data_IF_172996820233
#
_entry.id   IF_172996820233
#
_cell.length_a   1.000
_cell.length_b   1.000
_cell.length_c   1.000
_cell.angle_alpha   90.00
_cell.angle_beta   90.00
_cell.angle_gamma   90.00
#
_symmetry.space_group_name_H-M   'P 1'
#
loop_
_entity.id
_entity.type
_entity.pdbx_description
1 polymer ?
#
# COMPACT_ATOMS: atom_id res chain seq x y z
N UNK A 1 -33.01 19.29 -6.72
CA UNK A 1 -31.67 19.05 -7.40
C UNK A 1 -30.97 18.24 -6.63
N UNK A 2 -31.66 17.06 -6.23
CA UNK A 2 -31.49 16.10 -5.49
C UNK A 2 -30.87 14.69 -6.43
N UNK A 3 -29.75 13.98 -6.83
CA UNK A 3 -29.76 13.26 -7.89
C UNK A 3 -28.53 13.22 -8.22
N UNK A 4 -27.02 12.61 -7.98
CA UNK A 4 -26.09 12.13 -8.43
C UNK A 4 -25.32 11.76 -7.38
N UNK A 5 -25.42 10.73 -6.35
CA UNK A 5 -24.39 10.30 -5.98
C UNK A 5 -24.56 9.11 -5.25
N UNK A 6 -25.17 7.71 -6.34
CA UNK A 6 -25.37 6.39 -6.40
C UNK A 6 -24.62 5.73 -6.94
N UNK A 7 -24.04 6.35 -7.72
CA UNK A 7 -23.43 5.76 -9.00
C UNK A 7 -22.20 4.85 -8.74
N UNK A 8 -21.36 5.63 -7.74
CA UNK A 8 -19.90 4.92 -7.28
C UNK A 8 -20.47 3.37 -6.45
N UNK A 9 -20.83 3.55 -5.57
CA UNK A 9 -21.04 2.17 -5.22
C UNK A 9 -21.43 1.23 -5.75
N UNK A 10 -22.06 1.29 -6.58
CA UNK A 10 -22.52 -0.06 -7.70
C UNK A 10 -21.67 -0.51 -8.72
N UNK A 11 -21.08 0.71 -9.19
CA UNK A 11 -19.77 0.60 -10.44
C UNK A 11 -18.58 -0.38 -9.25
N UNK A 12 -18.16 -0.36 -8.35
CA UNK A 12 -17.37 -0.80 -7.22
C UNK A 12 -18.00 -2.56 -6.88
N UNK A 13 -19.11 -2.35 -6.86
CA UNK A 13 -19.63 -3.95 -6.60
C UNK A 13 -19.98 -4.79 -7.46
N UNK A 14 -19.95 -3.84 -8.70
CA UNK A 14 -19.90 -4.46 -10.35
C UNK A 14 -18.34 -5.15 -10.44
N UNK A 15 -17.41 -4.43 -10.17
CA UNK A 15 -15.95 -4.51 -10.44
C UNK A 15 -15.72 -6.04 -9.68
N UNK A 16 -16.13 -6.15 -8.40
CA UNK A 16 -15.75 -7.12 -7.52
C UNK A 16 -16.47 -8.58 -7.86
N UNK A 17 -18.27 -8.16 -8.49
CA UNK A 17 -18.84 -9.40 -9.32
C UNK A 17 -18.23 -9.57 -10.54
N UNK A 18 -17.64 -8.82 -11.47
CA UNK A 18 -17.29 -8.99 -12.65
C UNK A 18 -16.11 -10.53 -12.58
N UNK A 19 -15.44 -9.90 -11.50
CA UNK A 19 -14.13 -10.98 -10.68
C UNK A 19 -15.07 -12.08 -10.56
N UNK A 20 -16.17 -12.68 -10.87
CA UNK A 20 -16.90 -14.18 -10.62
C UNK A 20 -16.50 -15.28 -11.55
N UNK A 21 -15.25 -14.87 -12.39
CA UNK A 21 -14.48 -15.74 -13.07
C UNK A 21 -13.10 -16.25 -11.69
N UNK A 22 -12.78 -17.65 -11.31
CA UNK A 22 -11.77 -17.84 -10.94
C UNK A 22 -10.39 -16.69 -10.90
N UNK A 23 -10.69 -15.78 -10.24
CA UNK A 23 -9.23 -15.14 -10.12
C UNK A 23 -8.33 -15.99 -9.89
N UNK A 24 -7.10 -15.78 -10.57
CA UNK A 24 -5.78 -16.88 -10.33
C UNK A 24 -5.11 -16.01 -8.93
N UNK A 25 -5.61 -16.33 -7.75
CA UNK A 25 -5.12 -16.12 -6.49
C UNK A 25 -3.67 -15.56 -6.62
N UNK A 26 -3.24 -14.63 -5.36
CA UNK A 26 -1.87 -14.77 -4.46
C UNK A 26 -1.33 -16.17 -4.34
N UNK A 27 -2.18 -16.98 -3.82
CA UNK A 27 -2.20 -18.45 -3.64
C UNK A 27 -2.02 -19.21 -4.73
N UNK A 28 -2.26 -19.09 -5.71
CA UNK A 28 -1.73 -19.90 -6.86
C UNK A 28 -0.48 -20.35 -7.17
N UNK A 29 0.64 -19.23 -6.94
CA UNK A 29 1.83 -19.95 -7.00
C UNK A 29 2.49 -20.70 -5.76
N UNK A 30 1.75 -20.30 -4.28
CA UNK A 30 1.60 -21.32 -3.43
C UNK A 30 0.74 -22.70 -2.91
N UNK A 31 -0.12 -23.04 -3.51
CA UNK A 31 -0.56 -23.78 -4.08
C UNK A 31 -1.72 -23.96 -4.86
N UNK A 32 -2.29 -25.58 -5.61
CA UNK A 32 -2.65 -25.57 -6.77
C UNK A 32 -4.26 -25.04 -6.83
N UNK A 33 -4.67 -24.41 -8.04
CA UNK A 33 -5.87 -23.97 -8.19
C UNK A 33 -6.86 -25.04 -7.79
N UNK A 34 -8.36 -24.61 -7.59
CA UNK A 34 -9.19 -25.02 -7.44
C UNK A 34 -9.82 -25.92 -6.21
N UNK A 35 -9.50 -25.52 -4.92
CA UNK A 35 -9.50 -26.05 -3.69
C UNK A 35 -11.09 -25.37 -3.66
N UNK A 36 -12.64 -25.87 -3.66
CA UNK A 36 -13.69 -25.47 -3.57
C UNK A 36 -14.05 -24.85 -1.90
N UNK A 37 -14.60 -23.67 -2.01
CA UNK A 37 -15.26 -23.14 -0.86
C UNK A 37 -15.98 -22.09 -0.97
N UNK A 38 -17.12 -21.59 -0.30
CA UNK A 38 -17.73 -20.29 -0.41
C UNK A 38 -17.83 -19.73 0.77
N UNK A 39 -17.95 -18.25 0.29
CA UNK A 39 -17.75 -17.49 1.38
C UNK A 39 -18.53 -17.17 2.31
N UNK A 40 -20.22 -18.06 2.43
CA UNK A 40 -21.27 -18.30 2.81
C UNK A 40 -20.72 -19.55 3.84
N UNK A 41 -20.33 -19.92 3.23
CA UNK A 41 -20.16 -21.06 4.30
C UNK A 41 -18.79 -21.02 5.24
N UNK A 42 -17.57 -20.20 5.17
CA UNK A 42 -16.75 -19.69 5.87
C UNK A 42 -17.06 -18.58 6.37
N UNK A 43 -17.98 -17.82 6.22
CA UNK A 43 -19.55 -16.69 7.33
C UNK A 43 -19.90 -17.42 8.27
N UNK A 44 -20.54 -18.64 8.01
CA UNK A 44 -21.27 -19.54 8.86
C UNK A 44 -20.38 -19.88 9.58
N UNK A 45 -19.69 -20.78 9.56
CA UNK A 45 -18.12 -21.82 10.25
C UNK A 45 -17.76 -20.79 11.40
N UNK A 46 -17.31 -20.04 10.91
CA UNK A 46 -17.09 -18.27 12.15
C UNK A 46 -18.27 -17.98 12.69
N UNK A 47 -19.62 -17.64 12.60
CA UNK A 47 -20.33 -17.27 13.33
C UNK A 47 -21.39 -17.90 13.75
N UNK A 48 -21.05 -19.46 13.29
CA UNK A 48 -22.10 -20.09 14.63
C UNK A 48 -21.07 -21.16 15.14
N UNK A 49 -19.71 -20.80 15.47
CA UNK A 49 -18.72 -21.53 16.36
C UNK A 49 -18.78 -20.46 17.59
N UNK A 50 -19.16 -21.16 19.19
CA UNK A 50 -19.13 -19.89 20.28
C UNK A 50 -17.47 -19.59 20.75
N UNK A 51 -16.64 -20.70 20.33
CA UNK A 51 -14.93 -20.63 20.21
C UNK A 51 -14.25 -19.35 19.81
N UNK A 52 -14.83 -19.70 18.34
CA UNK A 52 -14.44 -18.32 17.49
C UNK A 52 -15.01 -16.58 17.56
N UNK A 53 -16.45 -16.98 17.84
CA UNK A 53 -16.99 -15.61 18.11
C UNK A 53 -16.40 -15.21 19.66
N UNK A 54 -15.90 -16.14 20.41
CA UNK A 54 -15.23 -15.48 21.89
C UNK A 54 -13.45 -14.97 21.39
N UNK A 55 -13.30 -15.53 20.07
CA UNK A 55 -11.64 -15.34 19.49
C UNK A 55 -12.16 -13.44 18.76
N UNK A 56 -12.81 -13.54 18.23
CA UNK A 56 -13.19 -12.70 17.43
C UNK A 56 -13.67 -11.78 18.30
N UNK A 57 -14.18 -11.62 19.54
CA UNK A 57 -14.68 -10.55 20.83
C UNK A 57 -13.65 -10.29 21.54
N UNK A 58 -13.03 -10.97 22.17
CA UNK A 58 -11.52 -10.68 22.35
C UNK A 58 -10.85 -9.66 21.79
N UNK A 59 -10.23 -10.29 20.28
CA UNK A 59 -9.90 -9.34 19.51
C UNK A 59 -10.31 -8.40 19.38
N UNK A 60 -11.48 -7.62 18.64
CA UNK A 60 -12.34 -6.45 19.27
C UNK A 60 -12.48 -5.73 20.29
N UNK A 61 -12.30 -5.97 21.37
CA UNK A 61 -11.75 -5.41 22.65
C UNK A 61 -10.38 -5.30 22.29
N UNK A 62 -9.92 -5.89 22.43
CA UNK A 62 -8.09 -5.63 22.44
C UNK A 62 -7.65 -4.35 21.26
N UNK A 63 -8.75 -4.20 20.09
CA UNK A 63 -8.74 -3.12 19.18
C UNK A 63 -9.44 -2.08 20.06
N UNK A 64 -10.21 -2.03 20.46
CA UNK A 64 -11.33 -1.28 20.59
C UNK A 64 -10.14 -0.47 22.13
N UNK A 65 -9.32 -0.98 22.60
CA UNK A 65 -8.46 -0.67 23.86
C UNK A 65 -7.72 0.02 23.69
N UNK A 66 -6.86 -0.51 22.38
CA UNK A 66 -5.90 -0.41 21.54
C UNK A 66 -6.36 1.46 20.80
N UNK A 67 -7.45 1.71 20.36
CA UNK A 67 -7.63 2.59 19.72
C UNK A 67 -8.23 3.86 21.14
N UNK A 68 -8.95 3.26 22.13
CA UNK A 68 -8.89 4.13 23.09
C UNK A 68 -7.66 4.77 23.79
N UNK A 69 -6.91 3.62 24.33
CA UNK A 69 -5.27 4.29 24.54
C UNK A 69 -4.41 4.93 23.31
N UNK A 70 -4.93 5.09 22.49
CA UNK A 70 -4.05 5.89 21.48
C UNK A 70 -4.93 7.06 21.41
N UNK A 71 -6.07 7.12 21.39
CA UNK A 71 -6.80 8.58 22.00
C UNK A 71 -6.62 9.23 23.01
N UNK A 72 -6.06 8.22 24.20
CA UNK A 72 -5.79 8.74 25.53
C UNK A 72 -4.44 9.34 25.95
N UNK A 73 -3.47 8.44 25.23
CA UNK A 73 -2.07 8.74 25.46
C UNK A 73 -1.63 8.51 23.84
N UNK A 74 -2.26 9.26 23.02
CA UNK A 74 -1.19 9.07 21.93
C UNK A 74 -0.57 10.79 21.68
N UNK A 75 0.05 11.33 22.80
CA UNK A 75 0.70 12.54 23.50
C UNK A 75 1.63 12.12 23.85
N UNK A 76 1.94 10.91 24.20
CA UNK A 76 3.32 10.51 24.86
C UNK A 76 4.62 10.75 24.52
N UNK A 77 5.71 11.80 24.82
CA UNK A 77 7.05 11.87 24.51
C UNK A 77 7.29 11.17 23.31
N UNK A 78 7.56 9.66 23.64
CA UNK A 78 7.77 8.92 22.90
C UNK A 78 6.89 8.44 21.38
N UNK A 79 5.86 8.37 21.48
CA UNK A 79 5.14 9.06 20.24
C UNK A 79 5.31 10.01 19.27
N UNK A 80 5.60 10.95 20.18
CA UNK A 80 5.62 12.14 19.37
C UNK A 80 7.49 12.21 19.06
N UNK A 81 8.24 11.56 19.92
CA UNK A 81 9.33 11.41 19.79
C UNK A 81 9.55 10.70 17.98
N UNK A 82 9.11 9.46 18.40
CA UNK A 82 9.05 8.52 16.85
C UNK A 82 8.83 9.25 15.77
N UNK A 83 7.49 10.37 15.75
CA UNK A 83 6.69 10.18 14.59
C UNK A 83 7.22 11.45 14.14
N UNK A 84 8.35 12.30 14.99
CA UNK A 84 9.02 13.33 14.64
C UNK A 84 10.32 12.89 13.86
N UNK A 85 10.99 11.76 14.24
CA UNK A 85 12.27 11.11 13.87
C UNK A 85 11.57 10.41 12.38
N UNK A 86 10.11 9.87 12.19
CA UNK A 86 9.68 9.55 10.74
C UNK A 86 9.69 10.91 9.59
N UNK A 87 8.95 11.89 10.14
CA UNK A 87 9.07 12.90 9.31
C UNK A 87 10.43 13.38 8.69
N UNK A 88 11.70 13.09 9.69
CA UNK A 88 13.03 13.61 9.11
C UNK A 88 13.53 12.52 8.01
N UNK A 89 12.79 11.87 7.85
CA UNK A 89 12.89 11.07 6.51
C UNK A 89 12.71 11.40 5.28
N UNK A 90 11.49 12.14 5.66
CA UNK A 90 11.29 12.92 4.55
C UNK A 90 11.65 13.30 2.97
N UNK A 91 12.90 14.01 2.97
CA UNK A 91 14.19 13.65 2.18
C UNK A 91 14.31 12.65 1.22
N UNK A 92 14.28 11.62 1.84
CA UNK A 92 14.67 10.47 1.66
C UNK A 92 13.57 9.93 0.52
N UNK A 93 12.42 10.31 0.67
CA UNK A 93 11.17 9.55 0.33
C UNK A 93 10.88 9.54 -1.50
N UNK A 94 11.84 10.20 -2.49
CA UNK A 94 11.94 10.30 -3.37
C UNK A 94 12.87 8.84 -4.01
N UNK A 95 13.84 8.80 -2.85
CA UNK A 95 14.99 7.39 -3.20
C UNK A 95 13.87 6.15 -2.99
N UNK A 96 13.50 6.27 -1.58
CA UNK A 96 12.65 5.37 -1.01
C UNK A 96 11.77 4.67 -1.71
N UNK A 97 11.23 5.49 -2.82
CA UNK A 97 9.77 4.77 -3.70
C UNK A 97 10.60 4.34 -4.75
N UNK A 98 11.54 5.33 -5.08
CA UNK A 98 12.43 4.40 -6.64
C UNK A 98 12.86 2.92 -6.11
N UNK A 99 13.61 3.00 -5.07
CA UNK A 99 14.06 1.43 -4.98
C UNK A 99 12.41 0.72 -4.40
N UNK A 100 11.72 0.89 -4.05
CA UNK A 100 10.51 -0.14 -3.87
C UNK A 100 9.93 -0.31 -4.74
N UNK A 101 10.15 0.51 -6.15
CA UNK A 101 9.27 0.13 -7.44
C UNK A 101 10.59 -0.71 -8.28
N UNK A 102 11.96 0.06 -8.49
CA UNK A 102 12.71 -0.07 -9.38
C UNK A 102 13.30 -1.51 -8.92
N UNK A 103 13.48 -2.22 -7.85
CA UNK A 103 14.30 -3.49 -6.91
C UNK A 103 13.52 -4.35 -7.69
N UNK A 104 12.28 -4.28 -7.33
CA UNK A 104 11.20 -5.95 -7.51
C UNK A 104 11.05 -5.58 -9.26
N UNK A 105 11.25 -4.74 -10.39
CA UNK A 105 10.81 -4.61 -11.50
C UNK A 105 12.15 -5.22 -12.19
N UNK A 106 13.32 -4.96 -11.68
CA UNK A 106 14.10 -5.98 -11.91
C UNK A 106 14.45 -7.00 -12.04
N UNK A 107 14.17 -7.47 -10.21
CA UNK A 107 14.09 -8.79 -10.01
C UNK A 107 12.74 -9.54 -10.89
N UNK A 108 11.34 -9.12 -11.17
CA UNK A 108 10.33 -9.62 -11.81
C UNK A 108 10.93 -9.69 -13.28
N UNK A 109 11.83 -9.03 -13.93
CA UNK A 109 12.16 -9.30 -15.28
C UNK A 109 13.51 -10.31 -15.49
N UNK A 110 14.54 -10.63 -14.12
CA UNK A 110 15.20 -11.90 -14.20
C UNK A 110 14.02 -13.05 -13.94
N UNK A 111 13.01 -12.69 -13.37
CA UNK A 111 12.34 -14.37 -13.05
C UNK A 111 11.49 -14.40 -14.13
N UNK A 112 11.26 -13.65 -15.49
CA UNK A 112 10.25 -14.34 -15.92
C UNK A 112 9.12 -13.33 -16.31
N UNK A 113 8.42 -12.98 -15.29
CA UNK A 113 6.89 -12.78 -15.17
C UNK A 113 6.70 -11.04 -15.37
N UNK A 114 5.77 -10.75 -15.77
CA UNK A 114 5.33 -9.08 -15.66
C UNK A 114 4.47 -8.64 -14.48
N UNK A 115 4.79 -7.91 -13.57
CA UNK A 115 5.04 -7.41 -12.78
C UNK A 115 4.30 -8.17 -11.09
N UNK A 116 3.86 -9.21 -11.54
CA UNK A 116 2.87 -10.34 -10.78
C UNK A 116 3.75 -11.58 -11.47
N UNK A 117 4.11 -12.24 -10.20
CA UNK A 117 4.62 -13.63 -10.44
C UNK A 117 3.90 -15.06 -11.09
N UNK A 118 1.97 -14.08 -11.14
CA UNK A 118 0.74 -14.79 -11.70
C UNK A 118 0.87 -14.82 -13.47
N UNK A 119 1.95 -13.55 -13.64
CA UNK A 119 2.05 -13.34 -14.55
C UNK A 119 3.15 -13.97 -15.41
N UNK A 120 3.46 -15.03 -15.99
CA UNK A 120 4.61 -15.47 -17.15
C UNK A 120 4.83 -14.68 -17.89
N UNK A 121 5.66 -13.76 -18.07
CA UNK A 121 5.70 -12.98 -19.46
C UNK A 121 7.20 -13.01 -20.12
N UNK A 122 7.44 -12.63 -21.68
CA UNK A 122 9.08 -12.60 -21.25
C UNK A 122 9.04 -10.41 -21.44
N UNK A 123 8.75 -9.35 -20.75
CA UNK A 123 8.47 -8.38 -20.33
C UNK A 123 10.21 -8.24 -19.93
N UNK A 124 11.18 -8.85 -20.06
CA UNK A 124 12.83 -8.60 -18.99
C UNK A 124 13.59 -7.08 -20.01
N UNK A 125 13.55 -7.07 -21.15
CA UNK A 125 13.97 -5.86 -21.06
C UNK A 125 13.74 -4.28 -20.88
N UNK A 126 11.65 -4.74 -20.80
CA UNK A 126 11.03 -3.54 -20.02
C UNK A 126 11.03 -3.33 -19.54
N UNK A 127 10.98 -3.95 -18.32
CA UNK A 127 10.89 -4.15 -16.78
C UNK A 127 12.40 -3.94 -16.02
N UNK A 128 13.62 -4.59 -16.70
CA UNK A 128 14.49 -4.34 -16.42
C UNK A 128 15.40 -3.28 -16.30
N UNK A 129 15.24 -2.69 -17.54
CA UNK A 129 15.23 -1.20 -18.56
C UNK A 129 14.64 -0.09 -17.35
N UNK A 130 13.27 -0.10 -17.03
CA UNK A 130 12.30 0.76 -16.54
C UNK A 130 13.36 0.76 -14.92
N UNK A 131 13.63 -0.39 -14.01
CA UNK A 131 13.61 -0.65 -12.78
C UNK A 131 15.02 0.11 -12.93
N UNK A 132 16.59 -0.63 -13.52
CA UNK A 132 17.79 0.14 -13.35
C UNK A 132 17.44 1.96 -13.80
N UNK A 133 16.34 2.24 -14.41
CA UNK A 133 16.38 3.90 -14.90
C UNK A 133 15.96 4.41 -13.92
N UNK A 134 15.14 3.99 -12.85
CA UNK A 134 14.16 4.26 -11.61
C UNK A 134 15.19 4.46 -10.84
N UNK A 135 16.21 2.93 -10.68
CA UNK A 135 17.04 2.93 -9.41
C UNK A 135 18.38 3.91 -9.63
N UNK A 136 18.35 5.08 -11.00
CA UNK A 136 19.45 5.42 -10.71
C UNK A 136 19.05 6.95 -10.59
N UNK A 137 17.51 7.12 -10.82
CA UNK A 137 16.98 7.98 -11.47
C UNK A 137 17.36 8.76 -12.58
N UNK A 138 17.19 8.12 -13.22
CA UNK A 138 17.51 9.16 -15.00
C UNK A 138 16.07 8.56 -15.71
N UNK A 139 15.75 9.91 -15.66
CA UNK A 139 13.80 10.35 -16.46
C UNK A 139 13.13 9.76 -16.00
N UNK A 140 13.67 10.21 -14.39
CA UNK A 140 12.89 9.62 -13.70
C UNK A 140 11.67 9.22 -13.59
N UNK A 141 10.42 10.81 -13.72
CA UNK A 141 9.05 10.88 -14.43
C UNK A 141 8.53 10.64 -15.62
N UNK A 142 9.28 10.74 -16.67
CA UNK A 142 8.97 9.87 -17.65
C UNK A 142 8.72 8.15 -18.02
N UNK A 143 10.08 7.41 -17.10
CA UNK A 143 10.10 6.18 -17.10
C UNK A 143 9.38 5.86 -15.82
N UNK A 144 9.30 6.16 -14.75
CA UNK A 144 7.79 6.57 -13.93
C UNK A 144 6.03 5.91 -14.70
N UNK A 145 6.24 6.86 -15.68
CA UNK A 145 4.70 6.98 -16.82
C UNK A 145 5.01 5.76 -17.37
N UNK A 146 6.16 6.19 -17.96
CA UNK A 146 5.91 4.74 -19.18
C UNK A 146 5.98 3.30 -18.21
N UNK A 147 6.23 3.30 -17.22
CA UNK A 147 6.31 2.01 -16.25
C UNK A 147 4.55 1.80 -15.83
N UNK A 148 3.65 2.88 -15.77
CA UNK A 148 2.97 2.78 -15.47
C UNK A 148 1.49 2.28 -16.49
N UNK A 149 1.67 3.27 -17.78
CA UNK A 149 1.37 2.63 -18.79
C UNK A 149 1.33 0.96 -19.44
N UNK A 150 2.76 0.63 -19.10
CA UNK A 150 3.34 -0.64 -19.17
C UNK A 150 2.07 -1.66 -18.47
N UNK A 151 2.37 -1.19 -17.14
CA UNK A 151 1.35 -1.56 -15.80
C UNK A 151 -0.04 -1.74 -16.52
N UNK A 152 -0.48 -0.90 -16.88
CA UNK A 152 -2.22 -0.41 -16.88
C UNK A 152 -2.36 -1.20 -18.60
N UNK A 153 -1.35 -1.71 -19.09
CA UNK A 153 -1.70 -2.35 -20.72
C UNK A 153 -1.23 -3.81 -20.09
N UNK A 154 -0.79 -4.36 -19.13
CA UNK A 154 -0.79 -5.57 -18.56
C UNK A 154 -1.81 -5.45 -17.50
N UNK A 155 -2.49 -4.94 -17.29
CA UNK A 155 -3.77 -5.13 -16.36
C UNK A 155 -4.82 -5.49 -17.39
N UNK A 156 -5.41 -4.78 -18.27
CA UNK A 156 -5.67 -4.77 -20.08
C UNK A 156 -6.22 -6.46 -20.10
N UNK A 157 -4.60 -6.92 -20.31
CA UNK A 157 -4.67 -7.85 -20.86
C UNK A 157 -4.46 -9.60 -20.55
N UNK A 158 -3.80 -9.14 -18.66
CA UNK A 158 -3.90 -9.89 -17.89
C UNK A 158 -5.06 -10.14 -16.77
N UNK A 159 -6.03 -9.47 -16.76
CA UNK A 159 -7.27 -8.85 -15.79
C UNK A 159 -8.03 -10.82 -15.81
N UNK A 160 -8.14 -10.88 -14.34
CA UNK A 160 -7.58 -10.00 -13.14
C UNK A 160 -6.50 -10.10 -12.45
N UNK A 161 -5.47 -11.08 -12.92
CA UNK A 161 -3.94 -11.80 -12.42
C UNK A 161 -3.51 -10.27 -11.70
N UNK A 162 -3.43 -9.43 -12.86
CA UNK A 162 -2.82 -8.10 -12.45
C UNK A 162 -3.15 -7.35 -11.56
N UNK A 163 -4.45 -7.28 -10.84
CA UNK A 163 -4.76 -6.96 -9.87
C UNK A 163 -3.98 -7.30 -8.08
N UNK A 164 -3.17 -7.78 -8.35
CA UNK A 164 -2.39 -8.53 -7.07
C UNK A 164 -1.27 -7.63 -7.14
N UNK A 165 -0.84 -7.04 -8.58
CA UNK A 165 0.51 -6.11 -8.21
C UNK A 165 -0.13 -4.73 -8.48
N UNK A 166 -2.04 -4.39 -7.93
CA UNK A 166 -1.69 -2.91 -8.19
C UNK A 166 -1.18 -2.39 -7.28
N UNK A 167 -0.40 -2.32 -6.49
CA UNK A 167 0.35 -1.11 -5.77
C UNK A 167 1.05 -0.51 -6.28
N UNK A 168 1.47 -1.18 -7.90
CA UNK A 168 2.97 -0.28 -8.30
C UNK A 168 1.91 1.02 -9.22
N UNK A 169 0.95 1.03 -9.26
CA UNK A 169 -0.11 2.46 -9.45
C UNK A 169 0.21 3.13 -8.54
N UNK A 170 0.25 2.72 -7.10
CA UNK A 170 0.86 3.87 -5.86
C UNK A 170 2.12 4.56 -6.18
N UNK A 171 3.13 3.49 -6.86
CA UNK A 171 4.20 3.56 -6.79
C UNK A 171 4.18 5.10 -7.63
N UNK A 172 4.42 4.12 -9.26
CA UNK A 172 4.86 5.08 -10.01
C UNK A 172 3.70 6.01 -10.39
N UNK A 173 2.69 6.75 -9.71
CA UNK A 173 2.21 7.68 -9.41
C UNK A 173 3.22 8.61 -8.35
N UNK A 174 3.39 8.29 -7.22
CA UNK A 174 4.27 8.80 -6.63
C UNK A 174 5.27 9.15 -6.77
N UNK A 175 6.20 8.44 -7.77
CA UNK A 175 7.37 8.80 -8.29
C UNK A 175 7.07 10.07 -9.65
N UNK A 176 6.36 10.11 -9.96
CA UNK A 176 6.02 10.92 -11.21
C UNK A 176 5.07 12.01 -10.58
N UNK A 177 4.98 12.40 -8.79
CA UNK A 177 4.50 13.46 -8.22
C UNK A 177 5.75 14.08 -7.45
N UNK A 178 6.30 13.42 -6.90
CA UNK A 178 7.51 13.39 -5.99
C UNK A 178 9.00 13.92 -7.02
N UNK A 179 9.10 13.00 -8.45
CA UNK A 179 10.48 13.28 -9.20
C UNK A 179 11.34 12.34 -8.20
N UNK A 180 12.35 12.61 -9.09
CA UNK A 180 13.58 12.28 -8.72
C UNK A 180 14.61 11.75 -7.53
N UNK A 181 14.40 13.19 -6.89
CA UNK A 181 14.72 13.56 -5.73
C UNK A 181 16.81 13.39 -5.68
N UNK A 182 17.12 13.27 -4.45
CA UNK A 182 19.09 13.05 -4.94
C UNK A 182 19.00 11.81 -3.59
N UNK A 183 20.05 11.26 -3.72
CA UNK A 183 20.90 11.38 -5.07
C UNK A 183 20.45 10.70 -6.76
N UNK A 184 20.17 11.17 -8.00
CA UNK A 184 19.94 11.09 -9.18
C UNK A 184 20.92 11.27 -10.02
N UNK A 185 20.78 10.74 -11.25
CA UNK A 185 20.91 10.84 -12.64
C UNK A 185 20.68 12.31 -13.06
N UNK A 186 19.52 12.43 -13.26
CA UNK A 186 18.14 13.80 -13.11
C UNK A 186 19.23 14.85 -12.60
N UNK A 187 19.56 14.69 -11.41
CA UNK A 187 20.47 16.09 -10.97
C UNK A 187 21.12 16.35 -11.18
N UNK A 188 22.02 15.51 -11.75
CA UNK A 188 23.26 15.46 -12.20
C UNK A 188 23.61 16.29 -13.44
N UNK A 189 22.37 15.79 -14.48
CA UNK A 189 22.15 16.57 -15.95
C UNK A 189 21.45 17.73 -15.45
N UNK A 190 20.66 17.78 -14.42
CA UNK A 190 19.79 19.27 -14.17
C UNK A 190 21.34 20.25 -13.80
N UNK A 191 22.28 20.14 -13.11
CA UNK A 191 23.38 21.07 -12.70
C UNK A 191 24.19 21.29 -13.74
N UNK A 192 24.43 20.29 -14.82
CA UNK A 192 24.84 20.43 -16.35
C UNK A 192 24.20 21.22 -17.22
N UNK A 193 22.72 21.52 -17.14
CA UNK A 193 21.92 22.52 -18.26
C UNK A 193 22.04 23.72 -17.49
N UNK A 194 22.48 23.91 -16.19
CA UNK A 194 22.14 25.15 -15.32
C UNK A 194 23.61 26.07 -15.37
N UNK A 195 24.65 25.24 -15.78
CA UNK A 195 26.16 25.45 -15.63
C UNK A 195 26.60 26.21 -17.53
N UNK A 196 26.89 27.60 -16.89
CA UNK A 196 27.29 28.32 -17.99
C UNK A 196 28.47 27.31 -18.66
N UNK A 197 28.61 27.31 -20.24
CA UNK A 197 29.58 26.70 -20.91
C UNK A 197 30.08 25.22 -21.02
N UNK A 198 28.91 24.08 -20.72
CA UNK A 198 28.35 23.23 -21.12
C UNK A 198 27.75 23.18 -22.31
N UNK A 199 27.55 21.72 -22.71
CA UNK A 199 26.55 21.14 -24.04
C UNK A 199 25.15 21.36 -23.17
N UNK A 200 25.23 21.05 -22.35
CA UNK A 200 23.65 20.72 -21.78
C UNK A 200 22.78 22.27 -21.39
N UNK A 201 23.97 23.40 -21.55
CA UNK A 201 23.05 24.59 -21.45
C UNK A 201 22.27 25.01 -22.10
N UNK A 202 22.18 24.68 -23.68
CA UNK A 202 21.54 25.06 -24.96
C UNK A 202 20.17 24.09 -24.33
N UNK A 203 20.09 23.57 -23.34
CA UNK A 203 18.72 23.18 -23.04
C UNK A 203 18.10 23.91 -21.94
N UNK A 204 18.64 25.01 -21.32
CA UNK A 204 18.39 25.93 -20.57
C UNK A 204 16.78 26.46 -20.29
N UNK A 205 16.04 26.69 -21.24
CA UNK A 205 14.72 26.88 -21.47
C UNK A 205 13.63 25.80 -21.52
N UNK A 206 14.29 24.73 -21.70
CA UNK A 206 12.84 23.99 -21.71
C UNK A 206 12.42 22.96 -20.70
N UNK A 207 11.16 23.49 -20.86
CA UNK A 207 9.96 22.99 -19.18
C UNK A 207 10.37 21.53 -18.43
N UNK A 208 10.48 21.31 -17.55
CA UNK A 208 10.81 20.14 -17.37
C UNK A 208 9.37 19.67 -16.51
N UNK A 209 9.00 18.16 -16.75
CA UNK A 209 8.18 17.68 -16.04
C UNK A 209 7.69 18.08 -14.88
N UNK A 210 8.32 18.53 -13.80
CA UNK A 210 7.86 18.76 -12.78
C UNK A 210 7.69 20.32 -12.86
N UNK A 211 8.24 20.89 -13.59
CA UNK A 211 6.99 22.21 -13.95
C UNK A 211 5.87 21.99 -14.74
N UNK A 212 6.13 21.30 -15.74
CA UNK A 212 4.19 21.26 -15.66
C UNK A 212 3.42 20.67 -15.22
N UNK A 213 3.81 19.62 -14.36
CA UNK A 213 3.04 18.99 -13.28
C UNK A 213 2.82 20.53 -11.88
N UNK A 214 3.23 21.09 -11.74
CA UNK A 214 3.20 22.08 -10.93
C UNK A 214 2.46 23.42 -11.47
N UNK A 215 2.61 23.69 -12.90
CA UNK A 215 1.27 24.66 -13.76
C UNK A 215 -0.17 23.96 -13.37
N UNK A 216 -0.09 22.41 -13.57
CA UNK A 216 -1.25 21.42 -13.70
C UNK A 216 -2.00 21.34 -11.57
N UNK A 217 -1.43 22.43 -10.86
CA UNK A 217 -1.66 22.15 -9.53
C UNK A 217 -0.92 20.85 -9.13
N UNK A 218 -0.50 20.02 -9.44
CA UNK A 218 0.06 18.51 -8.64
C UNK A 218 1.31 19.34 -7.72
N UNK A 219 0.86 19.00 -7.16
CA UNK A 219 2.10 19.31 -5.69
C UNK A 219 2.81 18.02 -5.05
N UNK A 220 3.65 18.04 -4.54
CA UNK A 220 3.63 16.85 -3.67
C UNK A 220 2.90 16.31 -2.24
N UNK A 221 2.40 16.76 -1.96
CA UNK A 221 1.13 17.11 -0.87
C UNK A 221 -0.06 16.25 -1.29
N UNK A 222 -0.17 15.60 -3.02
CA UNK A 222 -1.12 14.52 -3.19
C UNK A 222 -0.42 13.12 -3.03
N UNK A 223 1.01 13.30 -2.56
CA UNK A 223 1.43 11.80 -2.93
C UNK A 223 1.12 10.98 -1.34
N UNK A 224 0.47 11.36 -0.35
CA UNK A 224 0.29 10.26 0.72
C UNK A 224 -0.78 9.91 0.53
N UNK A 225 -1.95 10.79 -0.22
CA UNK A 225 -3.16 10.33 -0.59
C UNK A 225 -2.98 9.25 -2.03
N UNK A 226 -2.09 9.58 -2.71
CA UNK A 226 -2.15 8.21 -3.79
C UNK A 226 -1.54 7.06 -3.40
N UNK A 227 -0.21 7.52 -2.21
CA UNK A 227 -0.35 5.85 -1.89
C UNK A 227 -0.88 5.46 -1.05
N UNK A 228 -2.12 5.87 -0.37
CA UNK A 228 -3.12 5.59 1.06
C UNK A 228 -4.33 4.53 -0.18
N UNK A 229 -4.59 5.45 -0.96
CA UNK A 229 -6.05 5.14 -1.83
C UNK A 229 -5.52 3.46 -2.66
N UNK A 230 -4.56 3.90 -3.10
CA UNK A 230 -3.80 2.32 -4.08
C UNK A 230 -3.38 1.13 -3.36
N UNK A 231 -2.63 1.49 -2.23
CA UNK A 231 -1.98 0.34 -1.64
C UNK A 231 -3.09 0.03 -0.48
N UNK A 232 -4.60 0.95 -0.46
CA UNK A 232 -5.55 0.59 0.69
C UNK A 232 -6.67 -0.25 -0.29
N UNK A 233 -6.78 -0.03 -1.68
CA UNK A 233 -7.26 -0.88 -2.60
C UNK A 233 -6.55 -2.26 -2.56
N UNK A 234 -5.44 -2.50 -3.00
CA UNK A 234 -4.86 -3.82 -2.76
C UNK A 234 -4.77 -4.02 -1.40
N UNK A 235 -4.48 -4.02 -0.41
CA UNK A 235 -5.10 -4.33 0.98
C UNK A 235 -6.78 -5.33 0.85
N UNK A 236 -7.20 -4.59 0.54
CA UNK A 236 -8.85 -4.70 0.71
C UNK A 236 -8.99 -5.68 -0.21
N UNK A 237 -8.84 -5.65 -1.25
CA UNK A 237 -8.55 -7.26 -2.33
C UNK A 237 -7.84 -8.04 -1.92
N UNK A 238 -6.83 -8.40 -1.29
CA UNK A 238 -5.96 -9.49 -0.60
C UNK A 238 -7.07 -10.03 0.80
N UNK A 239 -7.66 -8.45 1.41
CA UNK A 239 -8.32 -9.30 2.66
C UNK A 239 -9.84 -10.06 1.73
N UNK A 240 -10.72 -9.26 1.19
CA UNK A 240 -11.94 -9.94 0.73
C UNK A 240 -12.12 -10.53 -0.65
N UNK A 241 -11.18 -10.05 -2.02
CA UNK A 241 -11.28 -10.98 -2.98
C UNK A 241 -10.27 -12.13 -3.05
N UNK A 242 -9.16 -12.34 -2.05
CA UNK A 242 -8.24 -13.81 -1.86
C UNK A 242 -8.70 -14.60 -0.95
N UNK A 243 -9.11 -13.68 0.15
CA UNK A 243 -9.48 -14.44 1.58
C UNK A 243 -11.24 -15.02 1.81
N UNK A 244 -11.90 -13.95 1.92
CA UNK A 244 -13.52 -14.30 1.80
C UNK A 244 -14.25 -14.91 0.41
N UNK A 245 -13.98 -14.22 -0.51
CA UNK A 245 -14.30 -14.55 -1.82
C UNK A 245 -13.86 -16.07 -2.05
N UNK A 246 -12.53 -16.18 -1.81
CA UNK A 246 -12.26 -17.32 -2.39
C UNK A 246 -11.56 -18.13 -0.76
N UNK A 247 -12.18 -18.92 -0.01
CA UNK A 247 -11.74 -19.07 1.32
C UNK A 247 -11.22 -20.62 0.98
N UNK A 248 -11.17 -21.52 0.09
CA UNK A 248 -10.99 -22.76 0.37
C UNK A 248 -9.75 -22.50 -0.14
N UNK A 249 -9.04 -22.03 -1.17
CA UNK A 249 -7.66 -21.70 -1.25
C UNK A 249 -7.12 -21.05 -0.46
N UNK A 250 -7.56 -20.03 0.68
CA UNK A 250 -6.74 -19.84 1.97
C UNK A 250 -6.71 -20.62 2.55
N UNK A 251 -7.87 -21.56 3.03
CA UNK A 251 -7.40 -22.62 3.70
C UNK A 251 -6.67 -23.98 3.64
N UNK A 252 -6.17 -23.58 1.69
CA UNK A 252 -5.32 -24.82 1.46
C UNK A 252 -4.13 -24.12 2.04
N UNK A 253 -3.58 -22.96 2.22
CA UNK A 253 -2.64 -22.44 2.47
C UNK A 253 -2.02 -22.88 3.91
N UNK A 254 -3.15 -22.28 4.80
CA UNK A 254 -3.34 -22.49 5.78
C UNK A 254 -2.71 -24.26 6.51
N UNK A 255 -3.39 -25.24 5.59
CA UNK A 255 -3.20 -26.37 5.92
C UNK A 255 -1.62 -27.00 5.56
N UNK A 256 -0.87 -26.12 4.17
CA UNK A 256 0.03 -26.68 3.65
C UNK A 256 1.03 -25.72 4.54
N UNK A 257 1.05 -25.28 5.22
CA UNK A 257 2.02 -24.26 6.09
C UNK A 257 1.34 -25.06 7.51
N UNK A 258 0.84 -25.42 8.08
CA UNK A 258 0.33 -25.75 9.35
C UNK A 258 0.08 -24.75 10.47
N UNK A 259 -0.56 -23.87 9.92
CA UNK A 259 -0.27 -22.37 10.62
C UNK A 259 -1.31 -22.42 11.59
N UNK A 260 -2.34 -23.35 11.67
CA UNK A 260 -2.84 -23.65 13.05
C UNK A 260 -2.50 -23.88 14.60
N UNK A 261 -0.77 -24.71 14.21
CA UNK A 261 0.07 -24.64 14.85
C UNK A 261 0.80 -23.93 15.66
N UNK A 262 0.71 -22.79 14.65
CA UNK A 262 1.52 -20.89 15.25
C UNK A 262 0.08 -20.52 15.94
N UNK A 263 -0.81 -20.78 15.51
CA UNK A 263 -1.87 -19.54 15.65
C UNK A 263 -3.39 -20.79 16.24
N UNK A 264 -3.54 -21.61 17.55
CA UNK A 264 -4.26 -22.25 17.61
C UNK A 264 -5.80 -21.54 17.64
N UNK A 265 -6.67 -21.75 16.71
CA UNK A 265 -8.22 -21.05 16.17
C UNK A 265 -7.95 -22.43 15.19
N UNK A 266 -9.48 -22.39 14.40
CA UNK A 266 -9.88 -22.96 13.67
C UNK A 266 -9.59 -22.73 12.33
N UNK A 267 -9.09 -23.56 11.52
CA UNK A 267 -8.94 -23.09 9.79
C UNK A 267 -9.85 -21.48 9.58
N UNK A 268 -10.90 -22.25 9.44
CA UNK A 268 -11.96 -20.90 8.98
C UNK A 268 -11.40 -19.37 9.67
N UNK A 269 -11.48 -19.75 10.86
CA UNK A 269 -11.31 -18.52 11.49
C UNK A 269 -9.84 -17.71 11.35
N UNK A 270 -8.77 -18.90 11.01
CA UNK A 270 -7.46 -18.47 10.69
C UNK A 270 -7.81 -17.28 9.22
N UNK A 271 -8.81 -18.02 8.16
CA UNK A 271 -8.72 -17.31 6.80
C UNK A 271 -9.22 -15.99 7.38
N UNK A 272 -10.96 -16.33 7.91
CA UNK A 272 -11.05 -14.92 8.15
C UNK A 272 -10.62 -13.91 8.70
N UNK A 273 -9.69 -13.86 9.83
CA UNK A 273 -8.80 -13.03 10.46
C UNK A 273 -8.03 -12.37 9.27
N UNK A 274 -7.38 -13.23 8.61
CA UNK A 274 -6.18 -12.76 7.68
C UNK A 274 -7.17 -11.81 6.84
N UNK A 275 -8.06 -12.17 6.23
CA UNK A 275 -8.45 -11.10 5.64
C UNK A 275 -8.98 -10.13 6.35
N UNK A 276 -9.60 -10.08 7.34
CA UNK A 276 -10.34 -9.03 8.39
C UNK A 276 -9.02 -8.14 8.60
N UNK A 277 -8.10 -8.73 8.90
CA UNK A 277 -7.02 -7.78 8.83
C UNK A 277 -6.54 -6.82 7.81
N UNK A 278 -6.02 -7.27 6.63
CA UNK A 278 -5.71 -7.21 5.56
C UNK A 278 -7.03 -6.27 5.20
N UNK A 279 -8.33 -6.20 5.23
CA UNK A 279 -9.20 -5.37 4.87
C UNK A 279 -9.01 -4.26 5.50
N UNK A 280 -8.72 -4.26 6.94
CA UNK A 280 -8.68 -3.34 8.04
C UNK A 280 -7.70 -2.32 8.01
N UNK A 281 -6.29 -2.91 7.35
CA UNK A 281 -5.18 -2.44 7.26
C UNK A 281 -5.45 -1.21 5.56
N UNK A 282 -6.24 -1.93 4.95
CA UNK A 282 -7.05 -1.44 3.44
C UNK A 282 -7.79 0.08 3.77
N UNK A 283 -8.75 -1.03 4.68
CA UNK A 283 -10.01 0.27 4.82
C UNK A 283 -9.05 1.88 5.51
N UNK A 284 -8.02 1.90 6.42
CA UNK A 284 -7.29 2.37 7.72
C UNK A 284 -6.65 3.23 6.22
N UNK A 285 -6.28 2.40 5.52
CA UNK A 285 -5.14 3.81 4.32
C UNK A 285 -5.82 4.15 3.39
N UNK A 286 -7.27 3.83 3.24
CA UNK A 286 -8.24 4.39 2.29
C UNK A 286 -9.00 5.19 3.03
N UNK A 287 -9.46 5.54 4.61
CA UNK A 287 -10.25 7.01 4.65
C UNK A 287 -9.12 7.74 5.57
N UNK A 288 -7.90 7.05 6.13
CA UNK A 288 -6.60 7.50 6.36
C UNK A 288 -7.04 8.10 7.59
N UNK A 289 -7.32 6.84 8.52
CA UNK A 289 -7.28 6.68 9.93
C UNK A 289 -6.29 6.00 10.80
N UNK A 290 -5.62 6.91 11.76
CA UNK A 290 -4.71 6.02 12.17
C UNK A 290 -3.12 5.12 10.99
N UNK A 291 -2.88 6.03 10.31
CA UNK A 291 -1.92 5.92 8.71
C UNK A 291 -1.12 5.15 9.17
N UNK A 292 0.06 5.80 9.99
CA UNK A 292 0.60 5.58 10.37
C UNK A 292 1.25 3.82 10.81
N UNK A 293 0.17 4.22 11.93
CA UNK A 293 -0.41 2.66 12.68
C UNK A 293 -0.82 1.25 11.75
N UNK A 294 -1.17 1.76 10.94
CA UNK A 294 -1.96 0.88 9.52
C UNK A 294 -0.52 0.41 8.95
N UNK A 295 0.29 1.89 8.49
CA UNK A 295 1.54 1.37 7.81
C UNK A 295 2.64 0.15 8.84
N UNK A 296 2.49 0.49 10.08
CA UNK A 296 3.41 -0.26 10.88
C UNK A 296 2.47 -1.45 10.88
N UNK A 297 1.26 -1.80 10.97
CA UNK A 297 0.57 -3.30 11.04
C UNK A 297 0.72 -3.81 9.80
N UNK A 298 0.68 -3.13 8.83
CA UNK A 298 0.78 -3.95 7.15
C UNK A 298 2.02 -4.32 7.10
N UNK A 299 3.08 -3.36 7.47
CA UNK A 299 4.68 -3.85 7.61
C UNK A 299 4.88 -5.46 8.12
N UNK A 300 4.28 -5.71 9.30
CA UNK A 300 4.29 -6.27 10.52
C UNK A 300 3.84 -7.69 9.65
N UNK A 301 2.16 -7.20 8.95
CA UNK A 301 1.65 -8.43 7.87
C UNK A 301 2.82 -9.35 7.30
N UNK A 302 2.58 -8.07 5.83
CA UNK A 302 3.82 -8.73 5.74
C UNK A 302 5.20 -9.17 5.88
N UNK A 303 5.43 -9.22 6.72
CA UNK A 303 6.83 -9.66 7.50
C UNK A 303 6.30 -11.53 7.65
N UNK A 304 5.61 -10.99 8.71
CA UNK A 304 5.18 -12.51 9.25
C UNK A 304 4.64 -13.27 8.05
N UNK A 305 3.85 -13.02 7.15
CA UNK A 305 3.48 -13.77 5.74
C UNK A 305 5.02 -14.38 5.47
N UNK A 306 5.92 -13.48 4.76
CA UNK A 306 7.32 -14.13 3.98
C UNK A 306 8.33 -15.02 5.37
N UNK A 307 7.80 -14.87 6.60
CA UNK A 307 8.30 -15.85 7.36
C UNK A 307 7.78 -17.26 7.53
N UNK A 308 6.05 -17.01 7.27
CA UNK A 308 5.41 -17.61 7.54
C UNK A 308 5.30 -18.66 5.93
N UNK A 309 5.48 -18.09 4.93
CA UNK A 309 5.04 -19.03 4.09
C UNK A 309 6.21 -18.79 2.67
N UNK A 310 7.55 -20.16 3.36
CA UNK A 310 8.20 -19.92 2.63
C UNK A 310 8.94 -19.75 0.93
N UNK A 311 7.83 -20.25 0.54
CA UNK A 311 7.67 -20.31 -0.94
C UNK A 311 7.00 -19.39 -1.39
N UNK A 312 6.60 -18.42 -0.88
CA UNK A 312 6.20 -16.79 -1.38
C UNK A 312 6.82 -15.94 -1.54
N UNK A 313 6.79 -15.51 -2.87
CA UNK A 313 7.58 -14.82 -3.65
C UNK A 313 8.30 -13.19 -2.27
N UNK A 314 9.69 -13.07 -2.06
CA UNK A 314 9.62 -11.69 -1.76
C UNK A 314 9.77 -10.86 -2.76
N UNK A 315 9.88 -10.92 -3.95
CA UNK A 315 10.13 -9.65 -4.87
C UNK A 315 9.03 -9.07 -4.55
N UNK A 316 7.76 -9.94 -4.53
CA UNK A 316 5.86 -9.75 -4.76
C UNK A 316 5.90 -8.82 -3.69
N UNK A 317 6.58 -9.01 -2.76
CA UNK A 317 6.15 -7.88 -0.99
C UNK A 317 7.10 -6.50 -0.98
N UNK A 318 8.22 -6.92 -2.54
CA UNK A 318 9.20 -5.50 -1.85
C UNK A 318 8.39 -4.21 -2.25
N UNK A 319 7.81 -4.21 -3.15
CA UNK A 319 6.99 -3.20 -3.31
C UNK A 319 6.13 -2.46 -2.11
N UNK A 320 5.05 -3.27 -1.72
CA UNK A 320 4.23 -3.49 -0.62
C UNK A 320 4.92 -3.11 0.67
N UNK A 321 6.43 -3.45 1.25
CA UNK A 321 7.12 -3.03 1.77
C UNK A 321 7.33 -1.29 2.04
N UNK A 322 7.88 -1.34 0.88
CA UNK A 322 8.52 -0.08 0.67
C UNK A 322 7.40 1.24 0.25
N UNK A 323 6.18 1.14 -0.06
CA UNK A 323 4.98 1.65 0.01
C UNK A 323 4.26 2.00 1.81
N UNK A 324 4.79 0.97 2.42
CA UNK A 324 3.94 1.29 3.60
C UNK A 324 5.27 2.07 4.35
N UNK A 325 6.27 1.82 4.20
CA UNK A 325 7.59 2.78 4.85
C UNK A 325 7.01 4.07 4.25
N UNK A 326 7.05 4.54 2.82
CA UNK A 326 6.77 5.75 2.59
C UNK A 326 5.97 6.11 3.46
N UNK A 327 4.65 5.53 3.80
CA UNK A 327 3.13 5.76 4.46
C UNK A 327 3.80 6.24 5.86
N UNK A 328 4.39 5.65 6.72
CA UNK A 328 4.74 5.67 7.60
C UNK A 328 5.95 7.15 7.85
N UNK A 329 6.83 7.18 6.93
CA UNK A 329 7.44 8.81 6.85
C UNK A 329 6.42 9.76 6.77
N UNK A 330 5.48 9.54 5.55
CA UNK A 330 4.70 10.49 5.25
C UNK A 330 3.62 10.94 5.75
N UNK A 331 2.77 10.25 6.31
CA UNK A 331 1.37 10.17 7.48
C UNK A 331 0.74 10.17 6.58
N UNK A 332 -0.63 10.49 6.53
CA UNK A 332 -2.06 10.52 6.14
C UNK A 332 -2.04 11.78 4.82
N UNK A 333 -1.34 12.91 4.95
CA UNK A 333 -1.66 13.61 4.71
C UNK A 333 -2.83 15.31 4.76
N UNK A 334 -3.27 16.04 4.08
CA UNK A 334 -4.06 17.20 4.39
C UNK A 334 -5.73 16.38 3.99
N UNK A 335 -5.83 14.97 3.55
CA UNK A 335 -7.22 14.67 2.86
C UNK A 335 -7.28 13.20 3.63
N UNK A 336 -7.49 13.59 5.12
CA UNK A 336 -7.37 12.14 5.69
C UNK A 336 -8.35 12.40 6.96
N UNK A 337 -8.89 11.24 7.49
CA UNK A 337 -9.52 11.42 8.62
C UNK A 337 -8.64 11.72 9.88
N UNK A 338 -7.53 11.49 9.80
CA UNK A 338 -6.58 12.11 10.76
C UNK A 338 -6.19 13.65 11.02
N UNK A 339 -6.63 13.98 9.93
CA UNK A 339 -6.16 15.46 9.97
C UNK A 339 -7.50 16.46 10.37
N UNK A 340 -8.25 15.66 10.67
CA UNK A 340 -9.30 16.41 11.33
C UNK A 340 -10.79 15.45 12.92
N UNK A 341 -10.46 14.45 12.34
CA UNK A 341 -11.23 13.38 13.13
C UNK A 341 -10.78 13.46 14.23
N UNK A 342 -9.24 12.92 14.22
CA UNK A 342 -8.32 12.46 15.58
C UNK A 342 -8.29 13.90 16.40
N UNK A 343 -7.88 14.83 15.96
CA UNK A 343 -7.98 15.90 16.67
C UNK A 343 -8.90 16.09 17.43
N UNK A 344 -10.27 16.12 16.46
CA UNK A 344 -11.92 16.45 17.29
C UNK A 344 -11.90 15.59 18.46
N UNK A 345 -11.64 14.46 18.17
CA UNK A 345 -12.00 13.28 19.40
C UNK A 345 -10.75 13.43 20.70
N UNK A 346 -9.99 13.70 20.44
CA UNK A 346 -8.69 13.99 21.39
C UNK A 346 -9.21 14.71 21.95
N UNK A 347 -9.72 15.84 21.73
CA UNK A 347 -10.04 17.24 22.35
C UNK A 347 -11.28 16.93 23.16
N UNK A 348 -12.28 15.82 22.73
CA UNK A 348 -13.56 15.64 23.73
C UNK A 348 -12.86 14.66 24.80
N UNK A 349 -11.75 13.96 24.51
CA UNK A 349 -11.32 13.03 25.56
C UNK A 349 -10.03 13.67 26.69
N UNK A 350 -9.99 14.82 25.90
CA UNK A 350 -9.12 15.89 26.88
C UNK A 350 -8.95 16.81 26.69
N UNK A 351 -9.86 18.17 27.47
CA UNK A 351 -10.03 19.09 26.94
C UNK A 351 -8.95 20.47 27.41
N UNK A 352 -8.06 20.03 28.09
CA UNK A 352 -7.11 20.78 28.39
C UNK A 352 -5.52 20.75 27.50
N UNK A 353 -5.91 19.89 26.37
CA UNK A 353 -4.88 19.78 25.24
C UNK A 353 -5.22 20.74 24.23
N UNK A 354 -6.28 21.90 24.21
CA UNK A 354 -6.65 23.01 23.49
C UNK A 354 -6.15 24.45 24.27
N UNK A 355 -5.71 24.54 25.60
CA UNK A 355 -5.49 25.80 26.08
C UNK A 355 -4.33 25.40 25.62
N UNK A 356 -3.61 27.12 25.37
CA UNK A 356 -2.29 27.68 24.96
C UNK A 356 -1.43 27.63 26.47
N UNK A 357 -0.24 26.84 26.26
CA UNK A 357 0.29 26.89 27.66
C UNK A 357 0.40 28.91 27.35
N UNK A 358 -0.20 29.36 28.66
CA UNK A 358 0.68 31.29 28.71
C UNK A 358 2.01 30.50 28.83
N UNK A 359 2.80 31.11 27.97
CA UNK A 359 4.09 31.04 28.02
C UNK A 359 4.46 31.74 29.13
N UNK A 360 4.83 31.61 30.31
CA UNK A 360 5.07 32.66 31.49
C UNK A 360 6.20 33.15 30.59
N UNK A 361 6.18 34.18 30.80
CA UNK A 361 7.61 35.15 30.56
C UNK A 361 8.07 35.18 31.77
N UNK A 362 9.12 34.86 31.94
CA UNK A 362 9.95 35.34 32.66
C UNK A 362 11.47 35.48 32.40
#
# INVERSE_FOLDING_TARGET
MYGRAVGGGAATLALLAAASNPVVAHVDYVVEPGTEGSAAELFRAVFTSPADLAVLGAGGLVALLAVAGYLRFGSLPDVTVARRTLQSYRPYLPWMLRLSVGLPLVGAGFAGYLFSPAVAADARLLQVGVGFLLLFGLATRAVAALGLLAYLWGLGTHFPEMLLASEYVAGFLAIVVVGPGQPSADMMLRRMVVTDGTVASRFRGVATPGELLARAGVDRSVTPLLLRVFLGLNFVYLGVAQKWLQPGEAAAVVAKYDLTAVVPVSPELWVFGAGLVEAGVGLAFLTGTFTRGAAVAGFVLLTTTLFGLPDDPVLAHITLFGLSSALMVTGSGRFSLDSWLIPALRRRFDPDLGTPERQHAD
#
